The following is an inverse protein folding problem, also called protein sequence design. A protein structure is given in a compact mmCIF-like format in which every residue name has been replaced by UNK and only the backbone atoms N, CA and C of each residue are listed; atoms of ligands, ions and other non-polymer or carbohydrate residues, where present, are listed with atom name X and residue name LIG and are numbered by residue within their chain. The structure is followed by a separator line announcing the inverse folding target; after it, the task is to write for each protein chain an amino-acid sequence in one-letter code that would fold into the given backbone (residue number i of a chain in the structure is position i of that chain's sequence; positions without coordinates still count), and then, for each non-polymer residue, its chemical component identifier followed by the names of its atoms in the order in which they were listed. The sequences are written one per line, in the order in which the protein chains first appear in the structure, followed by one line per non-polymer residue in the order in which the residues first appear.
data_IF_935536793655
#
_entry.id   IF_935536793655
#
_cell.length_a   1.000
_cell.length_b   1.000
_cell.length_c   1.000
_cell.angle_alpha   90.00
_cell.angle_beta   90.00
_cell.angle_gamma   90.00
#
_symmetry.space_group_name_H-M   'P 1'
#
loop_
_entity.id
_entity.type
_entity.pdbx_description
1 polymer ?
#
# COMPACT_ATOMS: atom_id res chain seq x y z
N UNK A 1 -31.44 31.93 62.23
CA UNK A 1 -31.80 30.55 61.22
C UNK A 1 -31.45 31.16 59.74
N UNK A 2 -30.52 31.32 59.00
CA UNK A 2 -30.30 31.85 57.86
C UNK A 2 -29.02 31.48 56.95
N UNK A 3 -28.50 29.95 57.25
CA UNK A 3 -27.09 29.99 56.45
C UNK A 3 -27.26 28.61 55.61
N UNK A 4 -27.93 27.75 55.83
CA UNK A 4 -28.38 26.17 55.30
C UNK A 4 -28.33 26.47 53.83
N UNK A 5 -29.31 27.31 53.21
CA UNK A 5 -29.52 27.14 51.89
C UNK A 5 -28.81 27.41 50.45
N UNK A 6 -27.24 27.98 51.00
CA UNK A 6 -26.68 28.42 49.92
C UNK A 6 -25.77 27.21 49.71
N UNK A 7 -25.15 25.97 50.36
CA UNK A 7 -24.63 24.66 50.03
C UNK A 7 -25.37 23.69 49.48
N UNK A 8 -26.28 24.14 49.16
CA UNK A 8 -27.18 22.98 48.73
C UNK A 8 -26.95 23.14 47.75
N UNK A 9 -27.16 23.88 46.97
CA UNK A 9 -27.04 24.51 45.64
C UNK A 9 -26.14 24.22 44.62
N UNK A 10 -24.98 24.61 45.38
CA UNK A 10 -23.39 24.59 44.64
C UNK A 10 -23.36 23.02 44.48
N UNK A 11 -23.70 21.81 45.31
CA UNK A 11 -22.78 20.74 45.51
C UNK A 11 -23.66 19.96 44.48
N UNK A 12 -25.36 20.41 43.74
CA UNK A 12 -26.32 19.54 43.08
C UNK A 12 -25.80 20.21 41.49
N UNK A 13 -25.33 20.80 41.39
CA UNK A 13 -25.02 21.39 39.88
C UNK A 13 -23.55 21.57 39.89
N UNK A 14 -22.64 21.24 40.70
CA UNK A 14 -21.29 20.68 40.24
C UNK A 14 -21.01 19.03 39.64
N UNK A 15 -22.04 18.14 40.89
CA UNK A 15 -22.37 17.18 40.49
C UNK A 15 -23.33 16.73 39.13
N UNK A 16 -24.16 17.84 38.41
CA UNK A 16 -24.89 17.76 36.96
C UNK A 16 -23.69 18.10 35.94
N UNK A 17 -22.93 18.91 35.89
CA UNK A 17 -21.77 19.29 35.17
C UNK A 17 -20.63 17.95 34.97
N UNK A 18 -20.64 17.27 36.26
CA UNK A 18 -19.25 15.95 36.17
C UNK A 18 -19.84 15.11 35.44
N UNK A 19 -21.22 14.76 35.49
CA UNK A 19 -22.21 13.79 34.97
C UNK A 19 -22.10 13.67 33.76
N UNK A 20 -22.68 14.89 32.95
CA UNK A 20 -22.68 15.39 31.82
C UNK A 20 -21.62 15.21 30.69
N UNK A 21 -20.13 15.76 31.29
CA UNK A 21 -19.31 15.46 30.98
C UNK A 21 -18.52 13.96 30.79
N UNK A 22 -18.56 13.44 31.97
CA UNK A 22 -18.24 11.48 31.78
C UNK A 22 -19.44 11.20 30.49
N UNK A 23 -20.29 11.42 30.72
CA UNK A 23 -21.57 10.64 29.53
C UNK A 23 -20.85 11.53 28.19
N UNK A 24 -20.48 12.79 27.82
CA UNK A 24 -19.87 13.37 26.81
C UNK A 24 -18.66 12.32 26.00
N UNK A 25 -17.76 12.17 27.76
CA UNK A 25 -16.53 11.71 27.38
C UNK A 25 -16.75 9.93 26.88
N UNK A 26 -17.25 9.42 27.49
CA UNK A 26 -17.63 8.09 27.47
C UNK A 26 -18.45 8.01 25.78
N UNK A 27 -19.45 8.85 25.48
CA UNK A 27 -19.79 8.92 24.49
C UNK A 27 -18.68 9.29 23.18
N UNK A 28 -17.64 10.23 23.40
CA UNK A 28 -16.49 10.45 22.65
C UNK A 28 -15.25 9.10 22.43
N UNK A 29 -15.66 8.36 23.70
CA UNK A 29 -14.49 6.90 23.60
C UNK A 29 -15.43 5.74 22.65
N UNK A 30 -16.79 6.20 22.78
CA UNK A 30 -17.69 4.73 22.05
C UNK A 30 -17.81 4.78 20.37
N UNK A 31 -17.09 5.81 20.11
CA UNK A 31 -17.44 6.32 18.43
C UNK A 31 -16.00 6.33 18.04
N UNK A 32 -15.60 4.97 17.06
CA UNK A 32 -14.55 4.92 16.49
C UNK A 32 -13.38 3.94 17.08
N UNK A 33 -13.70 2.74 17.63
CA UNK A 33 -12.67 1.78 17.18
C UNK A 33 -13.04 1.07 15.81
N UNK A 34 -12.18 1.44 14.92
CA UNK A 34 -12.20 1.27 13.17
C UNK A 34 -11.44 0.02 13.17
N UNK A 35 -11.85 -1.49 13.19
CA UNK A 35 -10.67 -2.64 13.09
C UNK A 35 -9.69 -1.72 12.60
N UNK A 36 -8.81 -2.30 13.28
CA UNK A 36 -7.18 -1.82 12.90
C UNK A 36 -6.44 -2.91 12.54
N UNK A 37 -5.75 -2.96 11.29
CA UNK A 37 -5.10 -4.39 11.34
C UNK A 37 -3.71 -3.98 12.53
N UNK A 38 -2.90 -4.91 12.75
CA UNK A 38 -1.65 -4.56 13.78
C UNK A 38 -0.75 -4.08 13.22
N UNK A 39 -0.38 -3.74 11.93
CA UNK A 39 0.93 -3.01 11.46
C UNK A 39 0.27 -1.55 11.35
N UNK A 40 -0.76 -1.23 11.72
CA UNK A 40 -1.44 0.01 11.66
C UNK A 40 -1.00 1.02 12.04
N UNK A 41 -0.36 0.22 13.21
CA UNK A 41 0.13 1.35 15.12
C UNK A 41 1.43 1.66 14.70
N UNK A 42 2.28 1.49 13.48
CA UNK A 42 3.65 1.95 13.04
C UNK A 42 3.35 3.23 12.09
N UNK A 43 3.68 4.13 12.12
CA UNK A 43 4.01 5.44 11.64
C UNK A 43 4.01 4.81 9.63
N UNK A 44 3.56 5.51 8.95
CA UNK A 44 3.02 5.48 7.57
C UNK A 44 3.88 6.44 6.85
N UNK A 45 3.90 6.57 5.34
CA UNK A 45 4.56 7.43 4.44
C UNK A 45 3.43 8.66 3.91
N UNK A 46 3.50 9.45 3.76
CA UNK A 46 2.55 10.32 3.51
C UNK A 46 2.91 10.68 1.82
N UNK A 47 1.80 9.91 0.98
CA UNK A 47 2.16 10.03 -0.39
C UNK A 47 1.62 11.46 -1.40
N UNK A 48 2.47 11.92 -1.28
CA UNK A 48 1.81 12.04 -3.26
C UNK A 48 0.93 11.81 -4.38
N UNK A 49 -0.27 11.90 -4.47
CA UNK A 49 -1.20 10.85 -5.60
C UNK A 49 -1.07 12.04 -6.65
N UNK A 50 -1.26 11.23 -8.18
CA UNK A 50 -1.27 11.76 -9.42
C UNK A 50 -2.33 10.34 -10.04
N UNK A 51 -3.46 11.18 -10.58
CA UNK A 51 -4.43 10.49 -11.11
C UNK A 51 -4.57 10.87 -12.84
N UNK A 52 -4.42 11.70 -13.17
CA UNK A 52 -4.23 12.53 -14.19
C UNK A 52 -3.87 11.79 -15.88
N UNK A 53 -3.94 10.79 -15.79
CA UNK A 53 -3.42 9.55 -16.97
C UNK A 53 -4.16 9.96 -18.37
N UNK A 54 -3.51 10.16 -19.22
CA UNK A 54 -3.75 10.46 -20.46
C UNK A 54 -4.07 8.90 -21.38
N UNK A 55 -4.97 8.62 -21.55
CA UNK A 55 -5.13 7.11 -22.20
C UNK A 55 -5.07 7.85 -23.80
N UNK A 56 -3.98 6.69 -24.54
CA UNK A 56 -4.11 6.45 -26.08
C UNK A 56 -4.44 5.17 -26.30
N UNK A 57 -5.58 5.07 -27.05
CA UNK A 57 -5.89 3.58 -27.16
C UNK A 57 -5.70 3.60 -29.03
N UNK A 58 -4.36 3.27 -29.09
CA UNK A 58 -4.30 3.04 -30.56
C UNK A 58 -4.41 1.35 -31.13
N UNK A 59 -4.73 0.25 -30.10
CA UNK A 59 -5.52 -0.74 -30.91
C UNK A 59 -5.35 -0.81 -32.64
N UNK A 60 -6.43 -0.27 -33.16
CA UNK A 60 -6.65 -0.39 -33.94
C UNK A 60 -5.38 0.13 -35.09
N UNK A 61 -4.33 1.02 -34.98
CA UNK A 61 -3.38 1.03 -35.74
C UNK A 61 -1.69 0.59 -35.89
N UNK A 62 -1.94 0.48 -34.31
CA UNK A 62 -0.50 0.24 -33.59
C UNK A 62 -0.72 -1.01 -32.59
N UNK A 63 -1.55 -1.78 -32.58
CA UNK A 63 -1.87 -2.54 -31.79
C UNK A 63 -1.22 -2.87 -30.39
N UNK A 64 -1.42 -1.73 -29.70
CA UNK A 64 -1.64 -0.88 -28.35
C UNK A 64 -2.25 0.26 -27.83
N UNK A 65 -2.08 -0.10 -26.54
CA UNK A 65 -3.02 0.71 -25.76
C UNK A 65 -1.73 1.58 -24.78
N UNK A 66 -1.67 3.27 -24.92
CA UNK A 66 -0.69 4.23 -23.57
C UNK A 66 -1.31 4.56 -22.82
N UNK A 67 -0.93 4.35 -21.75
CA UNK A 67 -1.64 5.66 -20.26
C UNK A 67 -0.16 6.33 -19.91
N UNK A 68 -0.60 7.42 -20.51
CA UNK A 68 1.12 8.35 -20.08
C UNK A 68 0.27 9.21 -19.06
N UNK A 69 1.27 9.59 -18.20
CA UNK A 69 1.42 10.89 -16.81
C UNK A 69 2.21 11.22 -16.49
N UNK A 70 2.34 12.22 -16.27
CA UNK A 70 3.21 13.73 -15.78
C UNK A 70 3.15 14.26 -15.27
N UNK A 71 4.39 14.43 -14.14
CA UNK A 71 4.44 14.68 -13.00
C UNK A 71 5.74 15.65 -13.12
N UNK A 72 5.16 17.02 -12.71
CA UNK A 72 6.21 18.29 -12.79
C UNK A 72 7.07 18.38 -11.98
N UNK A 73 8.11 18.70 -11.73
CA UNK A 73 9.35 19.20 -10.94
C UNK A 73 9.48 18.09 -10.20
N UNK A 74 9.28 16.64 -10.77
CA UNK A 74 9.46 15.45 -10.09
C UNK A 74 11.35 15.42 -10.00
N UNK A 75 12.04 15.72 -10.48
CA UNK A 75 13.39 15.61 -9.86
C UNK A 75 14.09 16.59 -9.19
N UNK A 76 14.98 16.46 -7.95
CA UNK A 76 15.89 17.90 -7.35
C UNK A 76 16.11 18.78 -8.34
N UNK A 77 16.30 18.49 -9.45
CA UNK A 77 16.55 19.52 -10.49
C UNK A 77 15.74 20.32 -10.93
N UNK A 78 14.33 20.26 -10.86
CA UNK A 78 13.07 20.56 -11.44
C UNK A 78 12.58 19.93 -12.52
N UNK A 79 13.42 18.87 -13.00
CA UNK A 79 12.71 18.38 -14.08
C UNK A 79 11.48 17.36 -14.52
N UNK A 80 11.02 17.87 -15.10
CA UNK A 80 9.26 16.75 -15.18
C UNK A 80 9.82 15.23 -15.27
N UNK A 81 9.37 14.52 -15.05
CA UNK A 81 9.01 12.89 -15.04
C UNK A 81 7.68 12.86 -15.55
N UNK A 82 7.57 12.14 -16.75
CA UNK A 82 6.98 11.47 -17.43
C UNK A 82 7.27 9.50 -17.38
N UNK A 83 5.70 8.94 -16.73
CA UNK A 83 5.52 7.41 -16.90
C UNK A 83 4.78 7.06 -18.12
N UNK A 84 4.58 6.04 -18.77
CA UNK A 84 4.20 5.21 -19.94
C UNK A 84 4.12 4.39 -19.94
N UNK A 85 2.50 3.53 -19.51
CA UNK A 85 2.43 2.40 -19.47
C UNK A 85 1.87 2.00 -20.98
N UNK A 86 2.61 1.02 -21.38
CA UNK A 86 2.08 0.64 -22.92
C UNK A 86 1.99 -0.50 -22.78
N UNK A 87 0.63 -1.46 -23.28
CA UNK A 87 0.58 -2.91 -23.53
C UNK A 87 -0.01 -3.03 -24.94
N UNK A 88 0.44 -4.02 -25.97
CA UNK A 88 0.65 -4.42 -26.72
C UNK A 88 -0.68 -5.79 -27.01
N UNK A 89 -1.51 -5.51 -28.13
CA UNK A 89 -2.68 -6.19 -28.14
C UNK A 89 -2.10 -7.38 -29.71
N UNK A 90 -1.25 -7.25 -29.88
CA UNK A 90 -0.53 -8.30 -30.98
C UNK A 90 0.55 -9.37 -30.12
N UNK A 91 0.11 -10.68 -30.69
CA UNK A 91 0.44 -12.17 -29.91
C UNK A 91 0.22 -12.11 -28.37
N UNK A 92 -0.35 -12.76 -27.66
CA UNK A 92 -0.17 -12.76 -26.19
C UNK A 92 0.97 -12.77 -25.45
N UNK A 93 2.27 -13.01 -26.19
CA UNK A 93 3.59 -12.83 -25.26
C UNK A 93 5.07 -11.85 -25.17
N UNK A 94 3.96 -10.50 -26.02
CA UNK A 94 4.55 -9.65 -25.51
C UNK A 94 4.64 -8.93 -23.97
N UNK A 95 5.21 -8.37 -23.65
CA UNK A 95 5.29 -8.22 -22.74
C UNK A 95 4.69 -6.34 -22.73
N UNK A 96 4.52 -5.92 -21.31
CA UNK A 96 4.24 -4.43 -21.19
C UNK A 96 5.46 -3.75 -21.05
N UNK A 97 5.12 -2.21 -21.43
CA UNK A 97 6.12 -1.43 -21.32
C UNK A 97 5.90 -0.77 -20.16
N UNK A 98 6.66 -0.24 -19.45
CA UNK A 98 7.15 1.28 -18.32
C UNK A 98 7.99 1.64 -19.48
N UNK A 99 7.72 2.86 -19.97
CA UNK A 99 8.75 3.86 -20.37
C UNK A 99 9.13 5.05 -19.45
N UNK A 100 10.19 5.25 -18.86
CA UNK A 100 10.25 6.46 -17.96
C UNK A 100 11.22 7.70 -19.15
N UNK A 101 10.29 9.04 -18.95
CA UNK A 101 10.99 9.99 -19.71
C UNK A 101 11.28 11.17 -18.49
N UNK A 102 12.54 12.05 -18.61
CA UNK A 102 13.13 12.89 -18.21
C UNK A 102 12.80 14.22 -19.19
N UNK A 103 11.78 15.45 -18.59
CA UNK A 103 11.99 16.41 -19.83
C UNK A 103 11.58 16.05 -21.42
N UNK A 104 11.01 15.00 -21.59
CA UNK A 104 10.28 14.48 -22.75
C UNK A 104 11.44 13.15 -23.61
N UNK A 105 12.44 13.56 -23.18
CA UNK A 105 13.73 12.68 -23.30
C UNK A 105 13.20 11.02 -22.54
N UNK A 106 13.41 9.65 -23.42
CA UNK A 106 13.18 8.59 -22.92
C UNK A 106 14.78 8.20 -22.21
N UNK A 107 14.65 8.02 -21.38
CA UNK A 107 16.05 8.29 -20.49
C UNK A 107 15.71 5.87 -20.03
N UNK A 108 14.72 5.78 -19.90
CA UNK A 108 14.01 4.18 -19.87
C UNK A 108 13.45 3.29 -20.34
N UNK A 109 13.35 2.17 -20.83
CA UNK A 109 12.50 1.46 -20.80
C UNK A 109 12.58 0.22 -20.06
N UNK A 110 11.22 -0.62 -19.44
CA UNK A 110 11.51 -1.53 -18.42
C UNK A 110 10.94 -2.31 -18.95
N UNK A 111 10.62 -3.87 -19.24
CA UNK A 111 9.53 -4.77 -19.32
C UNK A 111 8.82 -4.88 -17.86
N UNK A 112 7.00 -5.69 -18.07
CA UNK A 112 6.62 -6.04 -17.38
C UNK A 112 5.37 -6.68 -17.64
N UNK A 113 5.51 -7.93 -17.16
CA UNK A 113 4.83 -9.25 -17.37
C UNK A 113 3.01 -9.14 -16.57
N UNK A 114 2.51 -8.06 -17.43
CA UNK A 114 1.07 -7.67 -17.38
C UNK A 114 0.20 -7.00 -18.39
N UNK A 115 -0.54 -6.93 -18.46
CA UNK A 115 -1.60 -6.34 -19.37
C UNK A 115 -2.16 -4.75 -18.59
N UNK A 116 -1.64 -3.45 -19.21
CA UNK A 116 -2.39 -2.02 -18.40
C UNK A 116 -3.04 -1.65 -19.80
N UNK A 117 -3.78 -1.70 -19.11
CA UNK A 117 -5.62 -0.90 -19.57
C UNK A 117 -6.13 0.19 -19.37
N UNK A 118 -7.25 0.89 -19.75
CA UNK A 118 -8.06 1.96 -19.43
C UNK A 118 -8.45 1.10 -18.35
N UNK A 119 -8.95 0.21 -18.14
CA UNK A 119 -10.02 -0.39 -16.84
C UNK A 119 -9.39 -0.86 -15.52
N UNK A 120 -7.86 -1.52 -15.35
CA UNK A 120 -7.27 -1.52 -14.83
C UNK A 120 -5.84 0.13 -13.88
N UNK A 121 -5.68 0.50 -15.00
CA UNK A 121 -4.71 1.73 -14.83
C UNK A 121 -5.38 3.40 -14.53
N UNK A 122 -6.98 3.25 -15.32
CA UNK A 122 -8.01 4.83 -15.76
C UNK A 122 -8.11 5.48 -14.40
N UNK A 123 -8.21 4.57 -13.15
CA UNK A 123 -8.70 4.82 -11.81
C UNK A 123 -7.60 4.99 -10.80
N UNK A 124 -6.69 3.98 -11.01
CA UNK A 124 -5.67 4.03 -10.42
C UNK A 124 -4.10 5.35 -10.07
N UNK A 125 -3.82 6.07 -9.33
CA UNK A 125 -2.67 7.08 -9.18
C UNK A 125 -1.61 6.31 -9.13
N UNK A 126 -0.70 6.88 -9.81
CA UNK A 126 1.02 6.86 -9.46
C UNK A 126 0.87 7.73 -7.77
N UNK A 127 1.62 6.81 -7.06
CA UNK A 127 1.93 7.49 -5.65
C UNK A 127 3.74 7.90 -5.79
N UNK A 128 4.15 8.89 -4.85
CA UNK A 128 5.16 8.69 -4.70
C UNK A 128 5.59 9.39 -3.25
N UNK A 129 6.35 8.79 -2.91
CA UNK A 129 7.10 9.25 -1.69
C UNK A 129 8.52 8.92 -1.57
N UNK A 130 9.46 9.00 -0.58
CA UNK A 130 10.46 8.67 -0.13
C UNK A 130 10.41 7.10 0.21
N UNK A 131 10.85 6.40 -0.03
CA UNK A 131 10.73 4.60 0.37
C UNK A 131 11.37 4.06 1.25
N UNK A 132 12.46 4.27 1.07
CA UNK A 132 13.67 3.55 1.07
C UNK A 132 14.62 4.41 1.83
N UNK A 133 14.42 5.95 2.22
CA UNK A 133 14.73 6.99 3.13
C UNK A 133 16.25 7.04 2.64
N UNK A 134 16.25 7.22 1.19
CA UNK A 134 17.68 7.77 0.32
C UNK A 134 17.72 9.28 -0.12
N UNK A 135 16.72 9.62 -0.10
CA UNK A 135 15.93 11.30 -0.06
C UNK A 135 15.67 11.40 -1.66
N UNK A 136 15.31 10.73 -2.60
CA UNK A 136 14.68 10.49 -3.77
C UNK A 136 13.52 9.84 -3.66
N UNK A 137 12.40 10.57 -4.83
CA UNK A 137 11.38 10.52 -5.15
C UNK A 137 11.35 8.53 -5.52
N UNK A 138 10.69 8.01 -5.06
CA UNK A 138 10.23 6.66 -5.13
C UNK A 138 8.71 7.05 -5.69
N UNK A 139 8.27 5.56 -6.58
CA UNK A 139 7.14 5.66 -7.18
C UNK A 139 6.33 4.20 -6.72
N UNK A 140 4.98 4.06 -6.52
CA UNK A 140 4.19 2.78 -6.41
C UNK A 140 2.87 3.24 -7.22
N UNK A 141 2.81 2.08 -8.17
CA UNK A 141 1.89 1.98 -9.02
C UNK A 141 0.98 0.64 -8.72
N UNK A 142 0.01 0.37 -8.37
CA UNK A 142 -0.91 -0.63 -8.23
C UNK A 142 -1.85 -0.74 -9.16
N UNK A 143 -2.02 -2.19 -10.04
CA UNK A 143 -2.42 -2.50 -11.46
C UNK A 143 -3.06 -3.88 -10.88
N UNK A 144 -5.03 -3.77 -10.58
CA UNK A 144 -5.76 -4.86 -10.58
C UNK A 144 -5.63 -5.91 -11.56
N UNK A 145 -5.82 -7.09 -11.53
CA UNK A 145 -6.27 -7.97 -12.48
C UNK A 145 -7.38 -7.83 -12.77
N UNK A 146 -8.69 -7.49 -12.23
CA UNK A 146 -10.10 -7.26 -12.40
C UNK A 146 -9.99 -8.21 -12.69
N UNK A 147 -10.21 -9.34 -11.25
CA UNK A 147 -10.89 -10.70 -10.80
C UNK A 147 -12.35 -10.31 -10.12
N UNK A 148 -13.07 -11.43 -10.14
CA UNK A 148 -13.97 -11.40 -9.42
C UNK A 148 -14.44 -12.07 -7.70
N UNK A 149 -15.37 -11.46 -6.99
CA UNK A 149 -15.26 -12.05 -5.58
C UNK A 149 -13.72 -11.97 -5.07
N UNK A 150 -13.09 -13.21 -4.15
CA UNK A 150 -11.64 -12.84 -2.99
C UNK A 150 -10.72 -12.58 -4.45
N UNK A 151 -10.74 -12.49 -6.06
CA UNK A 151 -9.61 -12.71 -6.92
C UNK A 151 -9.78 -11.37 -7.68
N UNK A 152 -10.96 -10.24 -6.91
CA UNK A 152 -10.68 -9.07 -7.52
C UNK A 152 -9.73 -8.41 -6.25
N UNK A 153 -9.10 -8.82 -5.54
CA UNK A 153 -8.12 -8.20 -4.20
C UNK A 153 -7.10 -8.43 -5.19
N UNK A 154 -6.85 -9.66 -5.76
CA UNK A 154 -5.55 -9.43 -7.04
C UNK A 154 -4.66 -8.49 -7.73
N UNK A 155 -3.43 -8.03 -7.41
CA UNK A 155 -3.28 -6.66 -7.94
C UNK A 155 -1.63 -6.94 -8.34
N UNK A 156 -1.26 -6.60 -9.06
CA UNK A 156 0.48 -6.50 -9.54
C UNK A 156 0.61 -4.63 -8.89
N UNK A 157 1.83 -5.25 -7.88
CA UNK A 157 2.33 -3.77 -6.87
C UNK A 157 3.61 -3.68 -7.86
N UNK A 158 3.99 -2.54 -7.96
CA UNK A 158 5.19 -2.06 -9.03
C UNK A 158 5.51 -0.64 -8.22
N UNK A 159 7.32 -1.10 -7.85
CA UNK A 159 7.87 -0.11 -7.54
C UNK A 159 8.75 0.32 -8.41
N UNK A 160 9.04 1.66 -8.77
CA UNK A 160 10.37 2.01 -9.56
C UNK A 160 10.99 2.81 -8.43
N UNK A 161 12.25 2.21 -7.52
CA UNK A 161 12.81 3.14 -7.14
C UNK A 161 14.07 4.42 -7.77
N UNK A 162 14.07 5.25 -7.52
CA UNK A 162 15.04 6.26 -8.05
C UNK A 162 16.55 5.73 -7.42
N UNK A 163 17.32 5.91 -8.37
CA UNK A 163 18.84 6.24 -8.34
C UNK A 163 19.42 7.44 -8.52
N UNK A 164 20.55 7.73 -8.28
CA UNK A 164 21.48 8.76 -8.52
C UNK A 164 21.46 9.29 -9.51
N UNK A 165 22.16 8.37 -10.55
CA UNK A 165 21.89 8.78 -12.38
C UNK A 165 20.32 8.76 -12.07
N UNK A 166 19.43 9.47 -11.82
CA UNK A 166 18.14 9.98 -12.28
C UNK A 166 17.61 8.72 -12.59
N UNK A 167 17.64 7.17 -13.00
CA UNK A 167 16.92 6.35 -13.52
C UNK A 167 16.06 5.38 -12.50
N UNK A 168 15.75 4.67 -12.84
CA UNK A 168 14.76 3.90 -11.21
C UNK A 168 14.97 2.10 -12.01
N UNK A 169 15.47 1.66 -10.51
CA UNK A 169 15.26 0.02 -10.40
C UNK A 169 14.11 -0.23 -10.40
N UNK A 170 12.97 -1.14 -11.07
CA UNK A 170 11.96 -1.45 -10.83
C UNK A 170 11.86 -3.07 -10.32
N UNK A 171 10.97 -3.03 -9.10
CA UNK A 171 10.78 -4.25 -8.74
C UNK A 171 9.24 -4.59 -8.65
N UNK A 172 8.83 -5.60 -9.19
CA UNK A 172 6.88 -5.95 -9.01
C UNK A 172 6.76 -6.72 -8.30
N UNK A 173 5.58 -7.69 -7.86
CA UNK A 173 5.28 -8.89 -7.28
C UNK A 173 3.70 -8.79 -7.51
N UNK A 174 3.12 -10.04 -7.25
CA UNK A 174 1.62 -10.16 -7.20
C UNK A 174 1.53 -10.11 -5.72
N UNK A 175 -0.13 -9.88 -4.92
CA UNK A 175 -0.51 -9.01 -4.19
C UNK A 175 -2.10 -8.99 -3.65
N UNK A 176 -2.75 -9.51 -2.57
CA UNK A 176 -3.81 -8.96 -2.37
C UNK A 176 -3.73 -8.11 -1.81
N UNK A 177 -5.14 -6.92 -2.36
CA UNK A 177 -5.28 -5.85 -1.87
C UNK A 177 -6.43 -5.38 -1.82
N UNK A 178 -7.39 -4.97 -0.90
CA UNK A 178 -8.24 -3.94 -0.36
C UNK A 178 -7.98 -2.49 -0.79
N UNK A 179 -8.14 -1.72 -2.02
CA UNK A 179 -7.27 -0.60 -2.13
C UNK A 179 -5.99 -0.29 -2.14
N UNK A 180 -5.00 0.36 -1.50
CA UNK A 180 -3.86 1.49 -1.12
C UNK A 180 -3.46 0.98 0.39
N UNK A 181 -3.11 -0.20 0.31
CA UNK A 181 -2.21 -0.51 1.44
C UNK A 181 -0.96 -0.04 1.60
N UNK A 182 -1.24 0.86 3.01
CA UNK A 182 0.38 1.63 2.82
C UNK A 182 1.50 1.07 3.54
N UNK A 183 2.96 1.20 3.14
CA UNK A 183 4.14 0.89 4.08
C UNK A 183 4.11 1.45 5.33
N UNK A 184 4.51 0.87 6.18
CA UNK A 184 5.19 1.11 8.00
C UNK A 184 6.30 0.93 8.33
N UNK A 185 6.86 1.84 8.95
CA UNK A 185 7.78 2.34 9.38
C UNK A 185 8.18 1.17 11.14
N UNK A 186 8.36 -0.16 10.23
CA UNK A 186 8.39 -1.00 11.96
C UNK A 186 9.48 -0.69 12.63
N UNK A 187 10.69 -0.32 12.20
CA UNK A 187 11.56 -0.37 13.18
C UNK A 187 12.19 1.60 13.25
N UNK A 188 11.72 2.26 12.91
CA UNK A 188 11.47 3.55 13.61
C UNK A 188 12.57 4.11 12.57
N UNK A 189 13.11 3.80 11.99
CA UNK A 189 14.52 4.29 11.21
C UNK A 189 13.95 5.03 10.20
N UNK A 190 12.61 5.36 9.77
CA UNK A 190 12.18 6.44 8.65
C UNK A 190 12.34 5.93 7.29
N UNK A 191 12.34 4.39 6.96
CA UNK A 191 12.41 3.68 5.63
C UNK A 191 11.29 3.22 6.33
N UNK A 192 10.10 2.61 4.78
CA UNK A 192 9.05 2.45 5.40
C UNK A 192 8.85 0.95 4.36
N UNK A 193 9.14 -0.08 5.56
CA UNK A 193 8.97 -1.56 4.88
C UNK A 193 7.32 -1.97 4.19
N UNK A 194 7.63 -2.54 3.00
CA UNK A 194 6.68 -3.33 2.31
C UNK A 194 5.56 -4.26 2.63
N UNK A 195 5.13 -4.24 2.82
CA UNK A 195 3.85 -5.21 3.69
C UNK A 195 3.27 -5.91 2.26
N UNK A 196 3.14 -7.31 1.98
CA UNK A 196 2.19 -8.48 1.50
C UNK A 196 0.87 -8.57 1.80
N UNK A 197 0.45 -9.19 1.19
CA UNK A 197 -1.14 -9.97 1.86
C UNK A 197 -1.29 -10.62 1.01
N UNK A 198 -2.01 -12.65 1.03
CA UNK A 198 -1.99 -13.60 0.47
C UNK A 198 -3.13 -14.43 1.29
N UNK A 199 -3.48 -15.00 0.48
CA UNK A 199 -4.39 -16.30 1.15
C UNK A 199 -4.25 -17.27 1.07
N UNK A 200 -4.00 -17.75 2.40
CA UNK A 200 -3.58 -19.20 2.68
C UNK A 200 -4.39 -20.24 2.97
N UNK A 201 -4.35 -21.28 3.16
CA UNK A 201 -5.50 -22.66 3.40
C UNK A 201 -4.58 -23.48 4.38
N UNK A 202 -4.97 -23.38 6.20
CA UNK A 202 -4.21 -23.91 6.51
C UNK A 202 -4.76 -24.83 7.79
N UNK A 203 -5.20 -26.03 7.84
CA UNK A 203 -6.28 -26.87 8.21
C UNK A 203 -7.59 -27.12 7.60
N UNK A 204 -8.69 -26.44 8.28
CA UNK A 204 -10.23 -26.48 7.86
C UNK A 204 -10.60 -24.72 7.35
N UNK A 205 -9.33 -23.96 7.86
CA UNK A 205 -9.69 -22.80 7.90
C UNK A 205 -8.48 -21.69 6.55
N UNK A 206 -8.99 -20.60 6.29
CA UNK A 206 -8.26 -19.69 5.23
C UNK A 206 -7.81 -18.44 6.26
N UNK A 207 -6.94 -17.96 6.12
CA UNK A 207 -6.25 -17.14 6.86
C UNK A 207 -5.68 -16.04 5.75
N UNK A 208 -5.60 -14.89 6.04
CA UNK A 208 -5.19 -13.38 5.13
C UNK A 208 -3.27 -13.94 6.22
N UNK A 209 -2.31 -13.63 5.48
CA UNK A 209 -1.06 -13.86 5.41
C UNK A 209 -0.23 -12.83 5.39
N UNK A 210 0.57 -12.12 6.16
CA UNK A 210 0.81 -10.87 5.92
C UNK A 210 2.52 -10.79 6.45
N UNK A 211 3.33 -10.31 5.07
CA UNK A 211 4.81 -10.89 5.60
C UNK A 211 5.32 -9.35 5.66
N UNK A 212 6.77 -8.87 6.07
CA UNK A 212 7.14 -7.77 5.80
C UNK A 212 8.61 -7.73 4.82
N UNK A 213 8.28 -6.82 4.16
CA UNK A 213 9.90 -6.97 3.32
C UNK A 213 10.10 -4.95 3.49
N UNK A 214 12.18 -5.24 3.56
CA UNK A 214 12.57 -4.46 3.33
C UNK A 214 13.28 -3.86 2.26
N UNK A 215 13.03 -2.73 1.38
CA UNK A 215 14.02 -2.65 0.28
C UNK A 215 15.23 -1.52 0.70
N UNK A 216 16.22 -2.28 0.55
CA UNK A 216 17.20 -1.72 0.91
C UNK A 216 18.26 -2.76 -0.18
N UNK A 217 19.58 -1.86 -0.53
CA UNK A 217 20.76 -2.63 -1.59
C UNK A 217 20.47 -2.63 -2.95
N UNK A 218 19.22 -1.83 -3.11
CA UNK A 218 18.70 -2.07 -4.65
C UNK A 218 18.19 -3.46 -4.80
N UNK A 219 17.76 -4.61 -3.28
CA UNK A 219 16.81 -4.90 -3.47
C UNK A 219 15.85 -5.68 -2.09
N UNK A 220 14.74 -6.45 -2.80
CA UNK A 220 13.87 -6.66 -1.72
C UNK A 220 14.15 -7.30 -0.90
N UNK A 221 14.25 -7.46 0.93
CA UNK A 221 14.38 -8.83 1.50
C UNK A 221 13.65 -8.52 2.32
N UNK A 222 13.25 -9.90 2.93
CA UNK A 222 12.32 -10.51 4.05
C UNK A 222 12.56 -9.54 4.80
N UNK A 223 11.79 -9.25 6.16
CA UNK A 223 12.10 -8.72 7.10
C UNK A 223 11.08 -8.98 8.72
N UNK A 224 10.70 -10.80 8.12
CA UNK A 224 9.60 -10.91 9.01
C UNK A 224 10.45 -11.20 10.53
N UNK A 225 11.64 -11.83 10.76
CA UNK A 225 12.20 -11.97 11.67
C UNK A 225 12.29 -10.83 12.81
N UNK A 226 12.55 -9.39 11.60
CA UNK A 226 12.29 -8.53 12.79
C UNK A 226 10.44 -8.65 13.34
N UNK A 227 9.72 -7.72 14.08
CA UNK A 227 9.04 -7.35 14.60
C UNK A 227 7.70 -8.96 14.31
N UNK A 228 8.71 -9.47 14.45
CA UNK A 228 8.03 -11.39 14.59
C UNK A 228 6.39 -11.60 13.73
N UNK A 229 7.12 -11.17 12.63
CA UNK A 229 6.30 -11.63 11.07
C UNK A 229 6.71 -12.76 10.79
N UNK A 230 5.39 -13.75 9.81
CA UNK A 230 4.11 -13.14 9.14
C UNK A 230 3.33 -13.14 10.61
N UNK A 231 2.31 -12.81 9.94
CA UNK A 231 1.03 -12.84 11.08
C UNK A 231 0.19 -12.99 10.33
N UNK A 232 -0.68 -13.93 10.87
CA UNK A 232 -2.17 -14.65 10.23
C UNK A 232 -3.69 -13.93 10.73
N UNK A 233 -4.31 -13.87 10.02
CA UNK A 233 -5.69 -13.48 10.65
C UNK A 233 -6.45 -14.27 9.88
N UNK A 234 -7.75 -15.03 10.76
CA UNK A 234 -8.37 -15.78 10.04
C UNK A 234 -9.47 -14.85 8.97
N UNK A 235 -9.42 -15.41 8.09
CA UNK A 235 -10.53 -15.21 6.58
C UNK A 235 -11.62 -15.36 7.15
N UNK A 236 -12.96 -14.58 7.62
CA UNK A 236 -14.20 -14.93 7.78
C UNK A 236 -15.31 -13.94 6.64
N UNK A 237 -16.42 -14.45 7.11
CA UNK A 237 -17.57 -13.93 6.31
C UNK A 237 -17.97 -12.18 7.04
N UNK A 238 -16.68 -11.64 7.49
CA UNK A 238 -17.06 -10.40 8.65
C UNK A 238 -15.64 -10.19 8.54
N UNK A 239 -15.59 -8.48 8.74
CA UNK A 239 -14.54 -8.39 8.87
C UNK A 239 -13.53 -8.81 9.79
N UNK A 240 -12.63 -8.93 10.24
CA UNK A 240 -11.66 -9.56 11.20
C UNK A 240 -9.96 -8.80 11.06
N UNK A 241 -9.70 -7.90 12.34
CA UNK A 241 -8.27 -7.36 12.22
C UNK A 241 -7.58 -8.74 13.01
N UNK A 242 -7.86 -9.31 14.15
CA UNK A 242 -7.01 -9.83 15.00
C UNK A 242 -6.23 -11.40 14.54
N UNK A 243 -5.02 -10.92 14.92
CA UNK A 243 -4.42 -12.09 14.47
C UNK A 243 -4.94 -13.05 15.34
N UNK A 244 -4.82 -14.30 14.34
CA UNK A 244 -5.41 -15.52 15.01
C UNK A 244 -4.89 -16.61 16.49
N UNK A 245 -5.63 -16.96 17.22
CA UNK A 245 -5.33 -17.80 18.12
C UNK A 245 -4.81 -19.36 17.67
N UNK A 246 -5.80 -19.49 16.70
CA UNK A 246 -5.41 -21.14 16.19
C UNK A 246 -4.59 -21.39 15.70
N UNK A 247 -3.49 -20.67 15.52
CA UNK A 247 -2.43 -21.09 14.99
C UNK A 247 -1.08 -20.46 15.65
N UNK A 248 -0.10 -21.20 16.96
CA UNK A 248 0.72 -20.54 17.09
C UNK A 248 1.72 -19.86 16.35
N UNK A 249 2.35 -18.87 17.35
CA UNK A 249 3.48 -17.95 16.80
C UNK A 249 4.55 -18.74 15.83
N UNK A 250 5.11 -19.86 16.40
CA UNK A 250 5.94 -21.07 16.18
C UNK A 250 6.21 -21.15 15.07
N UNK A 251 4.79 -21.64 14.59
CA UNK A 251 3.88 -22.59 13.46
C UNK A 251 4.02 -21.38 12.48
N UNK A 252 2.95 -20.45 12.87
CA UNK A 252 3.00 -18.83 11.64
C UNK A 252 4.51 -18.74 11.05
N UNK A 253 5.71 -19.04 11.79
CA UNK A 253 7.12 -18.86 11.14
C UNK A 253 7.22 -19.36 9.96
N UNK A 254 6.77 -20.61 9.90
CA UNK A 254 6.74 -21.44 8.37
C UNK A 254 5.80 -20.99 7.24
N UNK A 255 4.81 -20.33 7.11
CA UNK A 255 4.32 -19.33 6.57
C UNK A 255 5.39 -17.76 6.02
N UNK A 256 6.40 -18.10 6.46
CA UNK A 256 7.45 -16.95 5.97
C UNK A 256 7.68 -16.97 4.72
N UNK A 257 8.12 -16.13 4.09
CA UNK A 257 8.41 -16.01 2.55
C UNK A 257 9.72 -15.33 2.07
N UNK A 258 10.50 -15.62 1.74
CA UNK A 258 11.83 -15.07 0.94
C UNK A 258 11.57 -13.15 0.25
N UNK A 259 10.62 -13.88 -0.75
CA UNK A 259 10.33 -12.57 -1.45
C UNK A 259 9.05 -13.30 -1.90
N UNK A 260 7.94 -11.99 -2.44
CA UNK A 260 6.60 -11.99 -2.56
C UNK A 260 6.64 -12.98 -4.01
N UNK A 261 5.22 -13.49 -4.60
CA UNK A 261 4.97 -13.98 -5.16
C UNK A 261 5.05 -13.49 -7.00
N UNK A 262 5.48 -13.98 -7.80
CA UNK A 262 6.00 -13.40 -9.10
C UNK A 262 7.36 -12.08 -9.32
N UNK A 263 7.55 -12.43 -8.18
CA UNK A 263 8.52 -11.13 -7.81
C UNK A 263 9.77 -10.73 -9.10
N UNK A 264 9.63 -9.79 -9.41
CA UNK A 264 10.60 -9.39 -10.93
C UNK A 264 11.28 -7.85 -10.68
N UNK A 265 12.76 -8.17 -10.49
CA UNK A 265 13.59 -7.21 -10.47
C UNK A 265 14.46 -6.59 -12.06
N UNK A 266 14.28 -5.44 -12.68
CA UNK A 266 14.72 -5.31 -13.78
C UNK A 266 15.24 -3.66 -13.32
N UNK A 267 16.46 -3.43 -14.27
CA UNK A 267 16.91 -1.64 -14.50
C UNK A 267 17.26 -1.33 -15.63
#
# INVERSE_FOLDING_TARGET
MKVIKHLFIWSVVTNYKMRTISTVLFILTTYLTFGQYPFEKYPSPTYLEYKDWKLYDWTTKKQSINSTLKIDQFFDNKDALTIQLTSFTSNGDNPSVIRVFRNKTQVQKITEQMFFSSLNIGHEPIRVVDINGDGLKDLKIIVPYMGNGIAELNVRVIYLFQTKDQKFIKISFTDMMDGNRVERDFDGNGNFEIITMNLTGYERHNYWVFNIFEYNESQLKCFNNKENYPIMIQFLNRDNYEITDKIDREKMKEFAIQLPDDYDRKE
#
